data_IF_606527508598
#
_entry.id   IF_606527508598
#
_cell.length_a   1.000
_cell.length_b   1.000
_cell.length_c   1.000
_cell.angle_alpha   90.00
_cell.angle_beta   90.00
_cell.angle_gamma   90.00
#
_symmetry.space_group_name_H-M   'P 1'
#
loop_
_entity.id
_entity.type
_entity.pdbx_description
1 polymer ?
#
# COMPACT_ATOMS: atom_id res chain seq x y z
N UNK A 1 2.16 34.13 10.22
CA UNK A 1 3.20 32.65 9.76
C UNK A 1 3.09 31.99 7.70
N UNK A 2 4.02 31.28 7.74
CA UNK A 2 4.19 30.45 6.36
C UNK A 2 3.62 29.14 6.73
N UNK A 3 3.97 28.82 7.85
CA UNK A 3 3.80 27.15 8.38
C UNK A 3 3.00 26.39 7.17
N UNK A 4 1.49 26.38 7.22
CA UNK A 4 0.41 25.79 6.40
C UNK A 4 1.10 26.38 5.07
N UNK A 5 1.31 27.21 4.39
CA UNK A 5 1.92 26.98 3.07
C UNK A 5 3.23 25.85 3.04
N UNK A 6 3.88 25.71 3.54
CA UNK A 6 5.54 24.91 3.51
C UNK A 6 4.88 23.39 4.23
N UNK A 7 3.92 23.32 4.88
CA UNK A 7 2.74 22.15 5.23
C UNK A 7 2.16 21.60 4.07
N UNK A 8 1.21 22.38 2.76
CA UNK A 8 0.86 21.70 1.71
C UNK A 8 1.91 21.35 0.42
N UNK A 9 2.94 22.53 0.73
CA UNK A 9 3.74 21.94 -0.28
C UNK A 9 4.50 20.52 0.03
N UNK A 10 4.85 20.55 1.56
CA UNK A 10 6.00 18.99 2.02
C UNK A 10 4.49 17.93 1.67
N UNK A 11 3.14 18.06 2.19
CA UNK A 11 1.92 16.71 1.65
C UNK A 11 2.12 16.71 0.44
N UNK A 12 2.24 17.37 -0.72
CA UNK A 12 2.46 17.26 -2.25
C UNK A 12 3.34 16.80 -2.71
N UNK A 13 4.19 16.35 -2.14
CA UNK A 13 5.70 15.54 -2.54
C UNK A 13 5.69 14.33 -1.81
N UNK A 14 5.10 14.31 -0.68
CA UNK A 14 4.88 12.78 0.02
C UNK A 14 3.86 11.82 0.20
N UNK A 15 2.71 12.29 -1.18
CA UNK A 15 1.82 11.65 -1.83
C UNK A 15 2.64 10.43 -2.19
N UNK A 16 3.29 10.61 -3.27
CA UNK A 16 4.75 9.29 -3.96
C UNK A 16 4.99 8.77 -3.15
N UNK A 17 5.53 9.00 -1.78
CA UNK A 17 6.50 8.12 -1.14
C UNK A 17 4.78 7.13 -0.43
N UNK A 18 4.05 7.64 0.00
CA UNK A 18 3.22 7.60 0.84
C UNK A 18 2.29 6.33 0.13
N UNK A 19 1.66 6.46 -1.62
CA UNK A 19 1.62 5.50 -2.45
C UNK A 19 2.32 3.72 -2.69
N UNK A 20 4.02 4.09 -1.96
CA UNK A 20 4.41 3.05 -1.83
C UNK A 20 4.33 1.82 -2.92
N UNK A 21 4.44 2.18 -4.00
CA UNK A 21 4.25 1.29 -5.26
C UNK A 21 5.56 -0.12 -5.32
N UNK A 22 6.55 0.84 -5.44
CA UNK A 22 7.66 -0.30 -5.36
C UNK A 22 7.74 -1.41 -4.19
N UNK A 23 7.32 -1.29 -2.81
CA UNK A 23 7.45 -1.75 -1.63
C UNK A 23 6.22 -2.66 -2.15
N UNK A 24 5.07 -2.35 -2.19
CA UNK A 24 3.91 -3.03 -3.08
C UNK A 24 4.69 -4.33 -4.11
N UNK A 25 5.37 -3.82 -4.50
CA UNK A 25 5.71 -4.59 -6.08
C UNK A 25 6.89 -5.57 -5.62
N UNK A 26 7.59 -5.64 -4.64
CA UNK A 26 7.89 -6.48 -4.12
C UNK A 26 7.25 -7.38 -2.76
N UNK A 27 6.44 -6.75 -2.15
CA UNK A 27 4.82 -7.55 -1.58
C UNK A 27 4.48 -8.37 -2.21
N UNK A 28 3.80 -7.71 -3.69
CA UNK A 28 2.75 -8.98 -4.32
C UNK A 28 3.71 -9.97 -4.69
N UNK A 29 5.20 -9.79 -5.28
CA UNK A 29 6.21 -11.17 -5.97
C UNK A 29 6.37 -12.02 -4.45
N UNK A 30 6.53 -11.64 -3.23
CA UNK A 30 6.53 -12.59 -2.56
C UNK A 30 5.19 -13.19 -1.65
N UNK A 31 4.47 -12.35 -2.06
CA UNK A 31 2.60 -13.15 -2.18
C UNK A 31 2.57 -14.21 -2.67
N UNK A 32 3.05 -13.97 -4.13
CA UNK A 32 3.11 -14.94 -5.71
C UNK A 32 3.68 -16.10 -4.94
N UNK A 33 5.12 -15.75 -4.81
CA UNK A 33 5.98 -17.38 -4.10
C UNK A 33 5.30 -17.83 -3.38
N UNK A 34 4.51 -17.31 -2.18
CA UNK A 34 3.67 -18.25 -1.28
C UNK A 34 2.80 -18.99 -2.01
N UNK A 35 1.58 -18.43 -2.34
CA UNK A 35 0.78 -18.90 -2.95
C UNK A 35 0.48 -19.60 -4.18
N UNK A 36 1.65 -19.52 -4.66
CA UNK A 36 1.94 -21.10 -5.94
C UNK A 36 1.84 -22.02 -5.32
N UNK A 37 2.43 -22.11 -4.06
CA UNK A 37 2.31 -23.52 -2.99
C UNK A 37 1.55 -23.74 -2.49
N UNK A 38 0.51 -22.69 -2.40
CA UNK A 38 -0.46 -23.34 -2.11
C UNK A 38 -1.44 -24.07 -2.41
N UNK A 39 -2.41 -25.02 -2.66
CA UNK A 39 -3.53 -25.42 -3.54
C UNK A 39 -5.02 -24.78 -3.44
N UNK A 40 -4.36 -23.56 -3.81
CA UNK A 40 -5.92 -22.33 -3.52
C UNK A 40 -5.70 -21.60 -4.76
N UNK A 41 -7.05 -21.87 -5.28
CA UNK A 41 -7.12 -21.01 -7.20
C UNK A 41 -7.98 -19.97 -6.30
N UNK A 42 -8.52 -19.57 -5.30
CA UNK A 42 -8.88 -18.31 -4.85
C UNK A 42 -8.01 -17.54 -4.45
N UNK A 43 -6.90 -17.74 -3.75
CA UNK A 43 -6.19 -16.88 -3.53
C UNK A 43 -5.10 -16.75 -4.61
N UNK A 44 -4.98 -17.16 -5.45
CA UNK A 44 -4.34 -17.27 -6.76
C UNK A 44 -5.12 -16.15 -7.76
N UNK A 45 -6.39 -16.44 -8.26
CA UNK A 45 -7.26 -15.35 -8.53
C UNK A 45 -7.04 -13.59 -7.77
N UNK A 46 -6.97 -14.00 -6.72
CA UNK A 46 -7.04 -12.19 -5.64
C UNK A 46 -5.45 -11.92 -6.41
N UNK A 47 -4.69 -12.81 -6.29
CA UNK A 47 -3.13 -12.11 -6.43
C UNK A 47 -3.32 -11.80 -7.93
N UNK A 48 -3.74 -12.27 -8.90
CA UNK A 48 -3.66 -12.26 -10.11
C UNK A 48 -4.09 -10.68 -10.38
N UNK A 49 -5.05 -10.50 -9.96
CA UNK A 49 -6.18 -9.28 -9.88
C UNK A 49 -5.35 -7.85 -8.81
N UNK A 50 -4.98 -8.42 -8.25
CA UNK A 50 -3.97 -7.31 -7.19
C UNK A 50 -2.75 -6.86 -8.15
N UNK A 51 -2.07 -7.34 -9.10
CA UNK A 51 -0.75 -7.64 -9.82
C UNK A 51 -1.42 -7.06 -11.06
N UNK A 52 -2.49 -6.86 -11.75
CA UNK A 52 -2.93 -6.06 -12.91
C UNK A 52 -3.61 -4.49 -12.18
N UNK A 53 -4.05 -4.45 -10.97
CA UNK A 53 -4.38 -3.48 -10.49
C UNK A 53 -2.59 -2.16 -9.42
N UNK A 54 -2.09 -3.00 -9.37
CA UNK A 54 -0.80 -2.61 -9.30
C UNK A 54 0.19 -2.17 -10.51
N UNK A 55 0.06 -2.89 -11.90
CA UNK A 55 0.31 -2.53 -12.96
C UNK A 55 -0.08 -1.06 -13.25
N UNK A 56 -1.34 -0.73 -13.01
CA UNK A 56 -1.93 0.60 -13.12
C UNK A 56 -1.70 1.59 -12.41
N UNK A 57 -1.17 1.43 -11.64
CA UNK A 57 -0.85 2.09 -10.00
C UNK A 57 0.63 2.46 -10.82
N UNK A 58 1.21 1.73 -11.29
CA UNK A 58 2.73 1.71 -11.78
C UNK A 58 2.93 2.71 -12.43
N UNK A 59 1.76 2.39 -13.89
CA UNK A 59 2.21 3.32 -15.14
C UNK A 59 1.75 4.54 -14.35
N UNK A 60 0.58 4.85 -13.65
CA UNK A 60 0.04 6.08 -13.10
C UNK A 60 1.51 6.93 -12.65
N UNK A 61 1.93 6.03 -11.67
CA UNK A 61 3.38 7.15 -11.17
C UNK A 61 4.47 7.70 -12.15
N UNK A 62 5.11 6.62 -13.11
CA UNK A 62 5.75 6.82 -13.81
C UNK A 62 5.40 8.36 -14.71
N UNK A 63 3.85 8.25 -15.07
CA UNK A 63 3.70 9.38 -15.99
C UNK A 63 3.57 10.70 -14.93
N UNK A 64 3.13 10.99 -13.91
CA UNK A 64 3.57 11.44 -12.58
C UNK A 64 5.07 12.08 -12.60
N UNK A 65 5.65 11.11 -12.51
CA UNK A 65 7.25 11.23 -12.35
C UNK A 65 7.87 11.65 -13.50
N UNK A 66 7.54 11.81 -14.67
CA UNK A 66 7.83 12.31 -16.07
C UNK A 66 7.44 13.53 -16.36
N UNK A 67 5.81 13.99 -15.97
CA UNK A 67 5.83 14.92 -15.97
C UNK A 67 6.63 16.20 -14.79
N UNK A 68 7.08 15.44 -13.60
CA UNK A 68 7.92 16.51 -12.74
C UNK A 68 9.29 16.54 -13.19
N UNK A 69 9.63 15.87 -14.08
CA UNK A 69 10.96 15.77 -14.58
C UNK A 69 11.30 16.95 -15.15
N UNK A 70 9.80 17.22 -16.24
CA UNK A 70 9.69 17.83 -17.50
C UNK A 70 9.08 19.47 -16.84
N UNK A 71 9.13 19.51 -15.42
CA UNK A 71 9.24 20.90 -15.18
C UNK A 71 7.83 21.22 -14.39
N UNK A 72 7.30 19.80 -14.27
CA UNK A 72 5.83 20.40 -14.04
C UNK A 72 5.77 20.31 -12.29
N UNK A 73 4.62 20.51 -11.73
CA UNK A 73 4.35 20.21 -10.59
C UNK A 73 3.15 19.55 -10.39
N UNK A 74 3.37 18.61 -8.99
CA UNK A 74 2.60 17.46 -8.47
C UNK A 74 1.26 17.77 -8.45
N UNK A 75 0.56 17.76 -9.48
CA UNK A 75 -1.23 18.08 -9.78
C UNK A 75 -1.71 17.37 -9.14
N UNK A 76 -3.36 17.76 -8.49
CA UNK A 76 -4.50 16.59 -7.93
C UNK A 76 -4.22 15.39 -8.51
N UNK A 77 -3.55 15.03 -9.55
CA UNK A 77 -4.08 13.42 -9.99
C UNK A 77 -3.03 12.48 -9.19
N UNK A 78 -1.98 13.51 -8.31
CA UNK A 78 -1.00 12.44 -7.33
C UNK A 78 -2.01 12.13 -5.67
N UNK A 79 -3.04 12.35 -6.16
CA UNK A 79 -4.35 12.11 -4.79
C UNK A 79 -4.71 10.80 -5.80
N UNK A 80 -4.66 10.44 -6.88
CA UNK A 80 -5.17 8.86 -7.30
C UNK A 80 -4.06 8.46 -6.83
N UNK A 81 -3.20 8.68 -7.07
CA UNK A 81 -1.71 7.71 -6.67
C UNK A 81 -2.01 7.10 -5.09
N UNK A 82 -1.95 8.97 -4.20
CA UNK A 82 -2.13 8.30 -2.71
C UNK A 82 -3.47 6.88 -2.57
N UNK A 83 -4.42 7.20 -2.74
CA UNK A 83 -5.45 6.68 -3.00
C UNK A 83 -5.32 4.83 -2.94
N UNK A 84 -4.87 5.12 -4.60
CA UNK A 84 -4.92 3.91 -4.84
C UNK A 84 -3.75 3.00 -5.05
N UNK A 85 -2.60 3.59 -4.03
CA UNK A 85 -1.25 2.88 -3.40
C UNK A 85 -1.45 2.79 -2.34
N UNK A 86 -2.36 3.44 -1.45
CA UNK A 86 -2.72 2.93 0.16
C UNK A 86 -3.60 1.87 -0.04
N UNK A 87 -4.66 1.63 -1.03
CA UNK A 87 -5.56 0.71 -0.74
C UNK A 87 -4.76 -0.71 -1.28
N UNK A 88 -3.96 -0.73 -2.20
CA UNK A 88 -3.19 -1.77 -2.33
C UNK A 88 -2.15 -2.45 -1.74
N UNK A 89 -1.46 -1.36 -0.70
CA UNK A 89 -1.15 -1.99 0.63
C UNK A 89 -1.36 -2.41 1.72
N UNK A 90 -3.11 -1.91 1.67
CA UNK A 90 -4.48 -2.39 2.67
C UNK A 90 -4.24 -4.10 1.73
N UNK A 91 -4.99 -4.10 0.70
CA UNK A 91 -5.73 -5.65 0.50
C UNK A 91 -4.42 -6.27 0.02
N UNK A 92 -2.93 -6.26 -0.07
CA UNK A 92 -1.68 -7.23 -0.16
C UNK A 92 -1.51 -7.80 0.99
N UNK A 93 -1.63 -6.62 2.81
CA UNK A 93 -1.46 -6.99 3.86
C UNK A 93 -2.61 -7.99 4.02
N UNK A 94 -3.97 -7.84 3.57
CA UNK A 94 -5.44 -8.57 4.12
C UNK A 94 -5.03 -10.15 2.88
N UNK A 95 -4.36 -10.31 2.28
CA UNK A 95 -4.27 -11.10 1.35
C UNK A 95 -3.05 -12.36 1.60
N UNK A 96 -1.92 -11.45 2.67
CA UNK A 96 -0.95 -12.16 3.51
C UNK A 96 -1.55 -13.04 4.72
N UNK A 97 -2.65 -12.01 5.61
CA UNK A 97 -3.51 -12.85 6.31
C UNK A 97 -4.40 -13.85 5.75
N UNK A 98 -4.65 -14.07 4.93
CA UNK A 98 -5.42 -14.91 4.03
C UNK A 98 -4.85 -16.44 3.77
N UNK A 99 -3.75 -16.10 3.32
CA UNK A 99 -2.35 -17.02 2.64
C UNK A 99 -1.70 -17.38 4.06
N UNK A 100 -2.08 -17.00 5.05
CA UNK A 100 -1.11 -17.45 6.75
C UNK A 100 -2.17 -18.70 7.42
N UNK A 101 -3.66 -18.56 7.14
CA UNK A 101 -5.08 -19.07 7.86
C UNK A 101 -4.67 -18.87 9.17
N UNK A 102 -4.93 -19.64 9.92
CA UNK A 102 -5.13 -19.54 11.91
C UNK A 102 -3.72 -18.85 12.16
N UNK A 103 -2.43 -19.75 11.66
CA UNK A 103 -1.34 -18.90 11.92
C UNK A 103 -1.15 -17.47 12.04
N UNK A 104 -2.15 -16.47 11.12
CA UNK A 104 -1.87 -14.91 10.89
C UNK A 104 -2.27 -14.16 12.69
N UNK A 105 -3.61 -15.07 13.41
CA UNK A 105 -4.18 -14.88 14.14
C UNK A 105 -2.76 -15.07 15.40
N UNK A 106 -2.01 -15.57 15.55
CA UNK A 106 -0.57 -15.40 16.09
C UNK A 106 0.13 -13.71 16.76
N UNK A 107 -0.05 -13.12 17.75
CA UNK A 107 0.52 -12.10 18.08
C UNK A 107 1.90 -12.53 18.84
N UNK A 108 3.10 -12.64 17.99
CA UNK A 108 4.35 -12.90 19.05
C UNK A 108 4.47 -11.75 19.92
N UNK A 109 3.72 -10.91 20.37
CA UNK A 109 4.41 -9.64 21.13
C UNK A 109 5.27 -8.76 20.48
N UNK A 110 5.56 -7.72 21.77
CA UNK A 110 6.24 -6.83 21.41
C UNK A 110 8.24 -7.46 21.24
N UNK A 111 8.16 -8.60 22.12
CA UNK A 111 9.73 -9.03 22.13
C UNK A 111 9.34 -10.64 21.30
N UNK A 112 8.37 -10.94 20.79
CA UNK A 112 8.49 -12.23 20.14
C UNK A 112 9.62 -12.11 18.84
N UNK A 113 9.45 -11.21 17.84
CA UNK A 113 10.57 -11.00 16.98
C UNK A 113 11.96 -11.39 17.16
N UNK A 114 12.57 -11.35 18.58
CA UNK A 114 13.74 -11.57 19.16
C UNK A 114 14.14 -12.84 19.63
N UNK A 115 12.90 -13.26 19.87
CA UNK A 115 13.14 -15.05 20.03
C UNK A 115 13.79 -15.46 19.16
N UNK A 116 14.57 -16.76 19.55
CA UNK A 116 15.40 -17.57 18.90
C UNK A 116 14.06 -18.52 18.58
N UNK A 117 13.20 -18.87 19.28
CA UNK A 117 11.63 -19.87 19.05
C UNK A 117 11.50 -19.82 17.77
N UNK A 118 11.10 -21.34 17.03
CA UNK A 118 10.42 -21.35 15.24
C UNK A 118 9.19 -20.48 15.87
N UNK A 119 8.41 -19.57 14.89
CA UNK A 119 7.19 -19.29 15.09
C UNK A 119 6.18 -20.26 14.72
N UNK A 120 5.11 -20.42 15.24
CA UNK A 120 3.95 -21.49 15.05
C UNK A 120 3.65 -21.78 13.49
N UNK A 121 3.90 -22.30 12.97
CA UNK A 121 3.31 -22.30 11.44
C UNK A 121 4.33 -21.98 10.43
N UNK A 122 4.01 -21.40 9.17
CA UNK A 122 5.33 -20.81 8.18
C UNK A 122 5.90 -19.32 8.57
N UNK A 123 7.04 -19.48 8.59
CA UNK A 123 7.53 -18.59 8.69
C UNK A 123 7.20 -17.43 8.40
N UNK A 124 6.55 -16.97 7.16
CA UNK A 124 5.70 -15.74 6.27
C UNK A 124 4.76 -15.39 7.39
N UNK A 125 3.99 -16.20 8.16
CA UNK A 125 2.50 -16.13 8.79
C UNK A 125 3.19 -14.70 10.07
N UNK A 126 4.19 -15.14 10.71
CA UNK A 126 4.50 -14.57 12.04
C UNK A 126 4.33 -12.88 11.55
N UNK A 127 4.50 -12.44 10.84
CA UNK A 127 4.68 -10.82 10.50
C UNK A 127 3.47 -10.77 10.17
N UNK A 128 1.99 -11.16 9.69
CA UNK A 128 1.32 -11.15 8.78
C UNK A 128 -0.08 -9.92 9.48
N UNK A 129 -0.21 -10.54 11.19
CA UNK A 129 -1.08 -9.78 11.64
C UNK A 129 -0.91 -8.27 12.00
N UNK A 130 0.65 -8.47 12.07
CA UNK A 130 1.21 -6.84 12.84
C UNK A 130 1.01 -5.68 11.82
N UNK A 131 1.58 -6.12 10.33
CA UNK A 131 1.34 -5.77 9.20
C UNK A 131 0.36 -5.36 8.92
N UNK A 132 -0.82 -6.06 8.99
CA UNK A 132 -2.15 -6.00 8.06
C UNK A 132 -2.90 -4.85 9.11
N UNK A 133 -2.66 -5.24 10.69
CA UNK A 133 -3.71 -3.86 11.58
C UNK A 133 -2.62 -2.85 11.39
N UNK A 134 -0.97 -2.60 10.98
CA UNK A 134 -0.36 -1.51 11.12
C UNK A 134 -0.58 -0.60 9.64
N UNK A 135 -0.98 -1.44 8.45
CA UNK A 135 -1.43 -0.83 7.24
C UNK A 135 -3.13 -0.17 7.30
N UNK A 136 -3.44 -0.33 8.13
CA UNK A 136 -4.84 0.46 8.05
C UNK A 136 -5.21 1.70 8.51
N UNK A 137 -3.61 2.67 9.07
CA UNK A 137 -3.39 3.68 9.15
C UNK A 137 -3.00 4.39 7.87
N UNK A 138 -2.92 3.88 6.35
CA UNK A 138 -2.47 4.41 5.52
C UNK A 138 -3.21 4.78 4.86
N UNK A 139 -5.00 4.51 5.01
CA UNK A 139 -5.74 5.51 4.23
C UNK A 139 -6.19 6.99 5.00
N UNK A 140 -5.44 6.65 6.52
CA UNK A 140 -5.72 8.32 6.86
C UNK A 140 -4.63 9.53 6.99
N UNK A 141 -3.67 8.96 7.16
CA UNK A 141 -1.76 9.67 7.09
C UNK A 141 -1.54 10.32 5.40
N UNK A 142 -1.18 10.98 5.72
CA UNK A 142 -0.86 12.27 4.43
C UNK A 142 -2.10 12.84 4.06
N UNK A 143 -3.18 13.14 4.69
CA UNK A 143 -4.39 13.43 4.39
C UNK A 143 -5.06 12.37 3.82
N UNK A 144 -6.38 11.93 4.86
CA UNK A 144 -7.11 10.82 4.19
C UNK A 144 -7.41 10.40 2.79
N UNK A 145 -8.28 9.38 2.69
CA UNK A 145 -8.47 8.89 1.05
C UNK A 145 -9.99 10.35 1.28
N UNK A 146 -10.54 10.36 1.99
CA UNK A 146 -11.74 11.45 1.59
C UNK A 146 -11.21 12.59 1.30
N UNK A 147 -10.39 13.42 1.64
CA UNK A 147 -9.60 14.26 1.76
C UNK A 147 -9.26 14.40 0.34
N UNK A 148 -8.28 13.14 -0.07
CA UNK A 148 -7.49 13.44 -1.62
C UNK A 148 -8.61 12.84 -2.82
N UNK A 149 -9.98 12.31 -2.32
CA UNK A 149 -11.26 12.88 -3.59
C UNK A 149 -11.97 13.82 -3.32
N UNK A 150 -11.89 14.68 -2.34
CA UNK A 150 -12.42 16.18 -2.57
C UNK A 150 -11.64 17.24 -3.12
N UNK A 151 -9.95 16.79 -2.90
CA UNK A 151 -9.26 17.84 -4.24
C UNK A 151 -9.11 17.10 -5.75
N UNK A 152 -9.64 15.60 -5.76
CA UNK A 152 -10.08 15.19 -7.19
C UNK A 152 -11.54 15.82 -7.80
N UNK A 153 -12.15 16.15 -7.00
CA UNK A 153 -13.51 16.53 -7.22
C UNK A 153 -13.32 17.56 -7.51
N UNK A 154 -12.89 18.33 -6.74
CA UNK A 154 -12.71 20.25 -6.88
C UNK A 154 -12.07 20.59 -7.89
N UNK A 155 -10.85 20.16 -8.18
CA UNK A 155 -9.48 20.38 -9.00
C UNK A 155 -9.39 19.59 -10.46
N UNK A 156 -10.04 17.58 -10.45
CA UNK A 156 -9.94 17.37 -11.85
C UNK A 156 -11.34 17.27 -12.28
N UNK A 157 -12.54 17.55 -11.56
CA UNK A 157 -13.71 17.17 -12.05
C UNK A 157 -14.78 18.54 -12.18
N UNK A 158 -13.92 19.59 -11.52
CA UNK A 158 -14.95 21.18 -11.46
C UNK A 158 -16.06 21.00 -10.55
N UNK A 159 -16.16 20.48 -9.29
CA UNK A 159 -17.71 20.03 -8.53
C UNK A 159 -17.20 20.00 -6.89
#
# INVERSE_FOLDING_TARGET
GKGWTYAKFLLAHERFGIAGVGASMRQLNRLKGIISKLDNSELQKKVNELEVALSAIEITELRLLSALENGGHPGAESSILKIKGTEMQQNLSELFVEAAGEYALMYPGPHGYESNDKPAGPEYAAEGLSGFLNLRKTSIYGGSNEIQKNILSKFVLGV
#
